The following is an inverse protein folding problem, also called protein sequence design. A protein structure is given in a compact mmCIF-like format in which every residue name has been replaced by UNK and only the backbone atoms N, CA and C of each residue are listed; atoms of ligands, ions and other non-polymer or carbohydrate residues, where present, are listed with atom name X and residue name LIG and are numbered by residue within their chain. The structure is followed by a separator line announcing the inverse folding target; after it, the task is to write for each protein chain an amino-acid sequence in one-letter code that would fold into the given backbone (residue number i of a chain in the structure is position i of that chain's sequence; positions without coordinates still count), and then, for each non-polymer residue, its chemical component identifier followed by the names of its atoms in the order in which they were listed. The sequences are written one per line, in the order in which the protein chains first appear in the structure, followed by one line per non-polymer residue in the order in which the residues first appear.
data_IF_358967724904
#
_entry.id   IF_358967724904
#
_cell.length_a   1.000
_cell.length_b   1.000
_cell.length_c   1.000
_cell.angle_alpha   90.00
_cell.angle_beta   90.00
_cell.angle_gamma   90.00
#
_symmetry.space_group_name_H-M   'P 1'
#
loop_
_entity.id
_entity.type
_entity.pdbx_description
1 polymer ?
#
# COMPACT_ATOMS: atom_id res chain seq x y z
N UNK A 1 -6.02 3.92 -5.90
CA UNK A 1 -6.05 5.67 -6.68
C UNK A 1 -7.10 5.77 -6.23
N UNK A 2 -7.42 7.44 -6.27
CA UNK A 2 -7.74 8.05 -6.00
C UNK A 2 -8.18 9.38 -7.45
N UNK A 3 -9.52 8.98 -7.85
CA UNK A 3 -10.24 9.41 -9.02
C UNK A 3 -9.85 8.88 -10.32
N UNK A 4 -9.84 9.05 -11.24
CA UNK A 4 -9.60 9.23 -12.61
C UNK A 4 -8.98 9.92 -13.84
N UNK A 5 -7.66 10.23 -12.86
CA UNK A 5 -5.86 10.40 -13.37
C UNK A 5 -6.24 10.69 -14.97
N UNK A 6 -6.12 9.39 -15.98
CA UNK A 6 -6.40 9.09 -16.97
C UNK A 6 -7.20 10.22 -17.73
N UNK A 7 -8.07 10.34 -17.38
CA UNK A 7 -9.46 11.59 -17.78
C UNK A 7 -9.20 12.63 -17.36
N UNK A 8 -8.12 13.32 -16.48
CA UNK A 8 -7.81 14.42 -16.04
C UNK A 8 -8.45 14.92 -14.74
N UNK A 9 -9.26 14.23 -14.27
CA UNK A 9 -10.09 14.31 -12.83
C UNK A 9 -8.61 14.39 -11.50
N UNK A 10 -9.27 15.11 -10.93
CA UNK A 10 -8.83 15.57 -9.82
C UNK A 10 -9.82 15.83 -8.62
N UNK A 11 -9.74 14.44 -7.41
CA UNK A 11 -10.93 14.37 -7.16
C UNK A 11 -10.67 15.32 -5.60
N UNK A 12 -11.61 16.30 -5.63
CA UNK A 12 -11.85 17.11 -4.55
C UNK A 12 -12.79 16.77 -3.60
N UNK A 13 -14.00 16.04 -3.40
CA UNK A 13 -14.96 15.33 -2.97
C UNK A 13 -14.66 14.13 -2.70
N UNK A 14 -14.93 13.39 -1.86
CA UNK A 14 -15.18 11.76 -1.37
C UNK A 14 -15.22 11.52 -0.22
N UNK A 15 -15.61 10.35 -0.04
CA UNK A 15 -16.10 9.27 1.17
C UNK A 15 -15.66 8.24 0.87
N UNK A 16 -14.59 8.03 2.02
CA UNK A 16 -13.60 6.59 1.68
C UNK A 16 -13.29 6.00 3.02
N UNK A 17 -14.10 5.24 3.72
CA UNK A 17 -13.15 4.34 4.77
C UNK A 17 -13.35 2.90 4.50
N UNK A 18 -11.98 2.49 4.50
CA UNK A 18 -11.57 1.29 4.71
C UNK A 18 -10.84 0.83 5.91
N UNK A 19 -11.69 -0.50 6.56
CA UNK A 19 -11.07 -0.63 7.92
C UNK A 19 -10.55 -2.07 7.72
N UNK A 20 -9.69 -2.57 7.83
CA UNK A 20 -8.85 -3.79 7.98
C UNK A 20 -8.33 -4.57 9.10
N UNK A 21 -8.74 -5.40 9.57
CA UNK A 21 -8.69 -5.97 10.59
C UNK A 21 -7.94 -7.90 10.54
N UNK A 22 -6.60 -7.75 11.31
CA UNK A 22 -6.38 -9.37 10.93
C UNK A 22 -6.40 -9.79 12.35
N UNK A 23 -6.72 -11.13 12.64
CA UNK A 23 -7.23 -11.62 14.30
C UNK A 23 -6.32 -12.84 14.12
N UNK A 24 -5.96 -13.30 15.01
CA UNK A 24 -5.37 -14.55 15.40
C UNK A 24 -6.17 -15.50 16.74
N UNK A 25 -6.72 -16.08 16.65
CA UNK A 25 -7.55 -16.83 17.76
C UNK A 25 -8.51 -16.17 18.39
N UNK A 26 -9.14 -15.34 17.56
CA UNK A 26 -9.81 -14.12 18.40
C UNK A 26 -9.40 -12.71 18.37
N UNK A 27 -8.12 -12.65 18.62
CA UNK A 27 -7.53 -11.86 19.10
C UNK A 27 -7.04 -10.60 18.18
N UNK A 28 -7.38 -9.60 17.77
CA UNK A 28 -6.41 -8.91 17.05
C UNK A 28 -4.95 -8.64 16.93
N UNK A 29 -4.61 -8.93 15.49
CA UNK A 29 -2.87 -8.97 15.52
C UNK A 29 -2.57 -7.62 14.87
N UNK A 30 -3.71 -7.36 13.88
CA UNK A 30 -3.16 -5.96 13.03
C UNK A 30 -4.30 -5.31 12.48
N UNK A 31 -4.54 -3.94 12.86
CA UNK A 31 -5.59 -2.96 12.44
C UNK A 31 -5.36 -2.31 11.36
N UNK A 32 -5.64 -1.35 10.59
CA UNK A 32 -5.63 -0.69 9.74
C UNK A 32 -6.89 -0.03 9.42
N UNK A 33 -6.77 1.44 9.69
CA UNK A 33 -8.07 2.30 8.77
C UNK A 33 -7.71 3.58 8.20
N UNK A 34 -7.82 3.20 6.67
CA UNK A 34 -7.78 4.00 6.10
C UNK A 34 -8.98 5.28 5.70
N UNK A 35 -9.37 6.37 6.36
CA UNK A 35 -10.25 7.90 6.19
C UNK A 35 -10.40 8.88 5.52
N UNK A 36 -10.90 9.02 4.60
CA UNK A 36 -10.71 10.37 3.29
C UNK A 36 -11.97 10.60 3.17
N UNK A 37 -12.23 12.21 3.21
CA UNK A 37 -12.76 13.15 3.25
C UNK A 37 -12.67 14.23 2.65
N UNK A 38 -13.57 15.08 2.26
CA UNK A 38 -12.78 16.47 1.28
C UNK A 38 -11.98 17.07 2.12
N UNK A 39 -11.96 17.23 3.86
CA UNK A 39 -10.55 17.82 4.23
C UNK A 39 -9.09 17.16 4.06
N UNK A 40 -9.32 15.77 4.34
CA UNK A 40 -7.90 15.24 3.94
C UNK A 40 -7.75 15.41 2.65
N UNK A 41 -8.50 15.33 1.06
CA UNK A 41 -7.97 15.60 -0.11
C UNK A 41 -7.55 16.98 -0.07
N UNK A 42 -7.82 18.14 0.30
CA UNK A 42 -7.26 19.01 0.56
C UNK A 42 -6.46 19.61 1.01
N UNK A 43 -5.96 18.58 2.10
CA UNK A 43 -4.38 18.75 2.68
C UNK A 43 -3.80 18.05 2.21
N UNK A 44 -2.60 18.72 1.35
CA UNK A 44 -1.47 18.58 0.21
C UNK A 44 -0.36 18.06 1.62
N UNK A 45 -0.10 17.99 2.78
CA UNK A 45 0.90 18.07 3.67
C UNK A 45 1.41 16.62 2.77
N UNK A 46 2.43 16.50 3.06
CA UNK A 46 3.51 15.22 3.46
C UNK A 46 3.47 14.03 4.47
N UNK A 47 2.84 14.77 5.24
CA UNK A 47 2.04 13.69 6.51
C UNK A 47 1.16 12.77 6.16
N UNK A 48 0.23 13.19 4.91
CA UNK A 48 -0.85 12.37 4.51
C UNK A 48 -0.81 12.34 2.79
N UNK A 49 -0.37 12.53 2.08
CA UNK A 49 -0.55 11.93 0.57
C UNK A 49 0.44 13.34 -0.01
N UNK A 50 0.76 14.25 0.85
CA UNK A 50 1.75 15.24 -0.64
C UNK A 50 0.46 15.27 -1.38
N UNK A 51 1.54 15.27 -3.05
CA UNK A 51 1.46 15.23 -3.99
C UNK A 51 0.63 13.92 -4.94
N UNK A 52 1.00 12.88 -3.80
CA UNK A 52 0.18 11.56 -4.40
C UNK A 52 -1.25 11.39 -4.86
N UNK A 53 -1.28 10.69 -5.95
CA UNK A 53 -2.79 10.09 -6.19
C UNK A 53 -3.40 8.64 -6.28
N UNK A 54 -2.15 7.81 -5.78
CA UNK A 54 -2.28 6.77 -5.43
C UNK A 54 -1.51 5.99 -4.29
N UNK A 55 -1.91 5.22 -3.63
CA UNK A 55 -1.72 4.48 -2.29
C UNK A 55 -1.66 2.57 -1.97
N UNK A 56 -1.22 2.59 -2.00
CA UNK A 56 -1.00 0.95 -1.16
C UNK A 56 -0.57 0.56 0.03
N UNK A 57 -1.13 -0.24 1.02
CA UNK A 57 -0.43 -0.92 1.94
C UNK A 57 -0.05 -2.44 1.88
N UNK A 58 1.18 -3.51 1.73
CA UNK A 58 0.90 -4.84 2.05
C UNK A 58 1.40 -5.05 2.88
N UNK A 59 0.54 -6.07 3.91
CA UNK A 59 0.69 -6.55 4.92
C UNK A 59 0.53 -8.21 5.10
N UNK A 60 2.05 -8.26 5.17
CA UNK A 60 2.31 -9.89 5.16
C UNK A 60 2.28 -10.50 7.08
N UNK A 61 1.18 -11.38 7.28
CA UNK A 61 1.21 -11.19 8.54
C UNK A 61 1.05 -12.69 9.18
N UNK A 62 2.37 -13.03 9.77
CA UNK A 62 2.56 -14.70 10.09
C UNK A 62 3.39 -14.85 10.97
N UNK A 63 3.75 -15.85 11.65
CA UNK A 63 4.95 -15.84 12.51
C UNK A 63 6.60 -16.33 11.43
N UNK A 64 7.51 -14.89 12.24
CA UNK A 64 8.71 -14.30 11.35
C UNK A 64 8.70 -14.07 10.40
N UNK A 65 7.50 -13.16 9.91
CA UNK A 65 7.27 -12.62 8.84
C UNK A 65 8.43 -11.39 8.81
N UNK A 66 9.14 -10.85 9.96
CA UNK A 66 9.63 -10.17 10.35
C UNK A 66 11.40 -10.46 8.77
N UNK A 67 11.28 -12.12 8.87
CA UNK A 67 12.35 -12.31 8.01
C UNK A 67 12.49 -11.69 6.28
N UNK A 68 11.00 -11.55 6.00
CA UNK A 68 11.05 -11.07 4.85
C UNK A 68 11.06 -9.86 4.45
N UNK A 69 11.42 -8.39 5.44
CA UNK A 69 11.81 -7.50 5.28
C UNK A 69 12.84 -6.83 4.55
N UNK A 70 13.82 -7.48 4.96
CA UNK A 70 14.94 -7.60 4.06
C UNK A 70 15.10 -7.55 2.17
N UNK A 71 14.32 -9.00 2.09
CA UNK A 71 13.85 -8.98 0.56
C UNK A 71 13.18 -8.17 0.36
N UNK A 72 11.98 -8.18 0.87
CA UNK A 72 10.81 -6.25 0.48
C UNK A 72 11.60 -5.48 -0.05
N UNK A 73 12.46 -4.94 1.33
CA UNK A 73 13.19 -3.23 0.93
C UNK A 73 14.07 -3.36 -0.70
N UNK A 74 14.66 -4.24 -0.67
CA UNK A 74 15.04 -4.89 -1.51
C UNK A 74 14.47 -4.75 -2.55
N UNK A 75 12.80 -5.21 -3.22
CA UNK A 75 12.38 -4.83 -4.27
C UNK A 75 11.10 -3.12 -4.29
N UNK A 76 11.68 -2.49 -3.21
CA UNK A 76 11.08 -1.71 -3.02
C UNK A 76 11.82 -0.33 -3.93
N UNK A 77 12.24 -0.20 -4.98
CA UNK A 77 12.92 0.12 -6.09
C UNK A 77 12.17 1.12 -7.51
N UNK A 78 11.10 1.03 -7.82
CA UNK A 78 9.97 1.31 -8.43
C UNK A 78 10.78 2.98 -8.63
N UNK A 79 10.68 3.54 -9.92
CA UNK A 79 10.87 4.92 -10.19
C UNK A 79 9.37 5.43 -10.42
N UNK A 80 9.15 6.40 -9.04
CA UNK A 80 8.18 7.28 -9.49
C UNK A 80 6.75 6.58 -8.58
N UNK A 81 7.40 5.73 -7.57
CA UNK A 81 6.62 5.41 -6.23
C UNK A 81 7.59 5.54 -5.14
N UNK A 82 7.05 6.19 -4.19
CA UNK A 82 7.99 6.21 -2.65
C UNK A 82 7.27 5.09 -1.99
N UNK A 83 8.27 4.22 -1.47
CA UNK A 83 7.62 3.44 -0.86
C UNK A 83 8.60 2.86 0.50
N UNK A 84 8.27 2.41 1.61
CA UNK A 84 8.91 2.08 2.94
C UNK A 84 8.49 0.50 3.22
N UNK A 85 9.30 -0.33 3.65
CA UNK A 85 8.93 -1.03 4.94
C UNK A 85 9.29 -1.38 6.36
N UNK A 86 8.75 -2.18 7.40
CA UNK A 86 8.95 -1.74 8.72
C UNK A 86 8.61 -3.53 8.60
N UNK A 87 8.87 -4.17 9.98
CA UNK A 87 8.90 -5.59 10.55
C UNK A 87 8.90 -5.15 11.81
N UNK A 88 7.77 -5.91 12.61
CA UNK A 88 7.87 -6.53 13.70
C UNK A 88 6.74 -7.25 14.54
N UNK A 89 6.99 -8.01 15.43
CA UNK A 89 6.26 -8.49 16.06
C UNK A 89 4.84 -9.50 15.58
N UNK A 90 5.68 -10.95 14.23
CA UNK A 90 5.26 -11.33 13.65
C UNK A 90 4.43 -10.47 12.30
N UNK A 91 4.80 -9.35 12.10
CA UNK A 91 4.62 -8.51 10.87
C UNK A 91 5.40 -7.91 9.58
N UNK A 92 5.32 -7.66 8.74
CA UNK A 92 6.00 -6.81 7.63
C UNK A 92 5.06 -6.04 6.65
N UNK A 93 5.15 -5.00 6.95
CA UNK A 93 3.97 -3.70 6.58
C UNK A 93 4.89 -2.77 5.73
N UNK A 94 4.62 -2.87 4.17
CA UNK A 94 5.13 -2.00 3.18
C UNK A 94 3.65 -1.16 2.57
N UNK A 95 3.93 0.44 3.21
CA UNK A 95 3.15 1.74 2.89
C UNK A 95 3.80 1.37 1.39
N UNK A 96 3.64 2.47 0.58
CA UNK A 96 3.55 3.14 -1.11
C UNK A 96 2.72 4.06 -1.59
N UNK A 97 3.42 5.35 -2.03
CA UNK A 97 2.45 6.09 -2.68
C UNK A 97 2.96 6.73 -3.92
N UNK A 98 2.59 6.79 -5.16
CA UNK A 98 2.34 7.50 -6.48
C UNK A 98 1.84 8.17 -6.84
N UNK A 99 2.25 9.04 -8.00
CA UNK A 99 1.27 10.49 -8.43
C UNK A 99 0.40 9.81 -9.22
N UNK A 100 0.87 8.22 -10.11
CA UNK A 100 -0.06 7.85 -10.87
C UNK A 100 -0.30 6.31 -10.81
N UNK A 101 -0.95 5.86 -11.00
CA UNK A 101 -1.58 4.31 -10.86
C UNK A 101 -0.48 3.25 -11.71
N UNK A 102 0.27 3.75 -12.11
CA UNK A 102 1.05 2.54 -13.36
C UNK A 102 2.59 2.40 -12.26
N UNK A 103 2.95 3.09 -11.97
CA UNK A 103 4.13 3.20 -10.95
C UNK A 103 3.91 2.14 -9.74
N UNK A 104 2.85 2.64 -9.61
CA UNK A 104 2.49 2.15 -8.10
C UNK A 104 2.06 0.29 -8.61
N UNK A 105 0.88 0.16 -9.34
CA UNK A 105 0.66 -0.98 -9.97
C UNK A 105 2.40 -1.61 -10.12
N UNK A 106 3.33 -1.57 -10.31
CA UNK A 106 4.42 -2.37 -11.40
C UNK A 106 5.29 -2.77 -9.22
N UNK A 107 4.88 -1.72 -8.60
CA UNK A 107 5.75 -1.65 -6.86
C UNK A 107 5.21 -2.62 -6.18
N UNK A 108 3.41 -2.71 -6.24
CA UNK A 108 2.78 -4.11 -5.95
C UNK A 108 3.42 -5.24 -6.53
N UNK A 109 3.38 -5.32 -7.83
CA UNK A 109 3.75 -6.52 -8.66
C UNK A 109 5.11 -7.15 -7.90
N UNK A 110 5.93 -6.18 -7.67
CA UNK A 110 7.32 -6.52 -7.19
C UNK A 110 7.87 -6.61 -5.77
N UNK A 111 7.02 -6.08 -5.11
CA UNK A 111 6.57 -6.55 -3.81
C UNK A 111 5.64 -7.83 -3.31
N UNK A 112 5.29 -8.00 -3.75
CA UNK A 112 4.05 -9.35 -4.12
C UNK A 112 4.84 -10.45 -4.39
N UNK A 113 5.71 -10.67 -5.51
CA UNK A 113 6.66 -11.45 -5.81
C UNK A 113 7.72 -11.52 -4.77
N UNK A 114 8.71 -10.39 -4.29
CA UNK A 114 9.39 -10.95 -3.13
C UNK A 114 9.20 -11.27 -1.82
N UNK A 115 7.31 -11.64 -1.86
CA UNK A 115 7.07 -11.96 -0.53
C UNK A 115 5.96 -13.39 -0.71
N UNK A 116 5.80 -14.06 -1.92
CA UNK A 116 5.40 -15.25 -2.59
C UNK A 116 6.27 -16.08 -3.04
N UNK A 117 6.11 -17.21 -2.73
CA UNK A 117 6.52 -18.66 -3.16
C UNK A 117 5.32 -18.63 -3.98
N UNK A 118 5.94 -17.80 -5.75
CA UNK A 118 4.91 -18.50 -6.85
C UNK A 118 4.28 -17.22 -7.67
N UNK A 119 4.03 -17.56 -8.61
CA UNK A 119 3.66 -16.24 -9.65
C UNK A 119 1.58 -15.67 -8.60
N UNK A 120 2.12 -14.38 -9.08
CA UNK A 120 0.95 -13.71 -9.42
C UNK A 120 -0.40 -14.66 -9.66
N UNK A 121 -1.81 -14.46 -9.33
CA UNK A 121 -2.54 -14.76 -9.93
C UNK A 121 -2.82 -14.17 -11.23
N UNK A 122 -3.35 -15.08 -12.20
CA UNK A 122 -2.89 -14.09 -13.18
C UNK A 122 -3.84 -12.60 -13.63
N UNK A 123 -5.02 -12.52 -12.64
CA UNK A 123 -5.62 -11.41 -12.71
C UNK A 123 -4.75 -10.12 -12.32
N UNK A 124 -3.55 -10.07 -11.60
CA UNK A 124 -2.85 -9.46 -11.33
C UNK A 124 -1.35 -9.35 -11.57
N UNK A 125 -0.89 -10.27 -12.97
CA UNK A 125 -0.60 -10.22 -13.78
C UNK A 125 -0.24 -8.59 -14.87
N UNK A 126 0.81 -8.07 -14.91
CA UNK A 126 0.71 -6.85 -15.78
C UNK A 126 1.52 -7.15 -16.88
#
# INVERSE_FOLDING_TARGET
VLGRHAMGETLSDARLTDARMVRRDGRPVWAETVRMDASVLADASAALLGQARGFAVIALIAQGAEDALSRLRTALTVAGCEAAASAWDGKCIARMVARDGWPLKQQIAQALAALRQGPLPRVWQI
#
